data_IF_580025924554
#
_entry.id   IF_580025924554
#
_cell.length_a   1.000
_cell.length_b   1.000
_cell.length_c   1.000
_cell.angle_alpha   90.00
_cell.angle_beta   90.00
_cell.angle_gamma   90.00
#
_symmetry.space_group_name_H-M   'P 1'
#
loop_
_entity.id
_entity.type
_entity.pdbx_description
1 polymer ?
#
# COMPACT_ATOMS: atom_id res chain seq x y z
N UNK A 1 5.72 22.78 -5.26
CA UNK A 1 6.97 21.63 -5.00
C UNK A 1 6.35 20.54 -4.65
N UNK A 2 6.92 19.42 -4.62
CA UNK A 2 6.56 18.06 -4.33
C UNK A 2 6.61 18.13 -3.04
N UNK A 3 5.88 18.32 -1.75
CA UNK A 3 5.69 18.09 -0.28
C UNK A 3 4.63 16.88 0.19
N UNK A 4 4.66 17.03 1.75
CA UNK A 4 3.76 16.35 2.43
C UNK A 4 2.24 16.93 2.66
N UNK A 5 2.79 18.39 3.02
CA UNK A 5 1.98 19.58 2.41
C UNK A 5 0.67 19.09 1.46
N UNK A 6 -0.37 19.02 1.45
CA UNK A 6 -1.77 18.56 0.95
C UNK A 6 -1.90 17.27 0.46
N UNK A 7 -1.32 16.49 1.07
CA UNK A 7 -1.43 14.86 0.81
C UNK A 7 -2.97 14.78 1.29
N UNK A 8 -3.83 14.00 0.33
CA UNK A 8 -5.16 13.33 1.11
C UNK A 8 -5.00 11.89 1.03
N UNK A 9 -4.04 11.11 0.94
CA UNK A 9 -3.94 9.75 1.56
C UNK A 9 -2.31 9.54 1.33
N UNK A 10 -2.17 9.17 2.83
CA UNK A 10 -0.28 9.34 3.00
C UNK A 10 -0.20 8.00 3.59
N UNK A 11 0.77 7.40 3.30
CA UNK A 11 1.45 5.96 3.67
C UNK A 11 2.80 6.40 4.74
N UNK A 12 3.08 5.94 5.46
CA UNK A 12 4.23 6.32 6.22
C UNK A 12 4.73 4.71 6.39
N UNK A 13 5.95 4.52 6.04
CA UNK A 13 6.81 3.31 6.72
C UNK A 13 8.18 3.60 8.00
N UNK A 14 7.89 2.63 8.33
CA UNK A 14 8.33 2.67 9.58
C UNK A 14 9.53 1.95 9.54
N UNK A 15 10.43 1.76 9.88
CA UNK A 15 11.98 0.98 9.87
C UNK A 15 11.90 0.42 11.27
N UNK A 16 12.36 -0.78 11.89
CA UNK A 16 12.20 -1.51 12.48
C UNK A 16 13.30 -0.48 13.75
N UNK A 17 14.51 -0.54 13.21
CA UNK A 17 15.34 0.50 14.25
C UNK A 17 14.85 1.57 14.47
N UNK A 18 13.80 2.18 14.10
CA UNK A 18 12.96 3.35 14.82
C UNK A 18 12.30 3.06 15.88
N UNK A 19 11.51 1.96 15.72
CA UNK A 19 10.46 1.47 17.03
C UNK A 19 11.44 0.62 17.52
N UNK A 20 11.96 0.11 18.03
CA UNK A 20 12.87 -0.80 18.69
C UNK A 20 14.39 -0.91 18.91
N UNK A 21 14.34 -0.28 20.72
CA UNK A 21 15.85 0.06 20.47
C UNK A 21 16.82 -1.49 20.67
N UNK A 22 18.04 -0.80 19.60
CA UNK A 22 18.60 -2.09 19.21
C UNK A 22 19.38 -2.71 20.26
N UNK A 23 19.66 -2.26 21.46
CA UNK A 23 20.17 -3.09 22.95
C UNK A 23 19.68 -3.37 23.78
N UNK A 24 18.44 -3.08 24.05
CA UNK A 24 17.11 -3.44 25.32
C UNK A 24 16.37 -4.02 24.69
N UNK A 25 16.72 -4.24 23.17
CA UNK A 25 15.05 -4.69 21.84
C UNK A 25 13.62 -4.04 22.64
N UNK A 26 13.59 -2.89 23.74
CA UNK A 26 12.54 -2.40 23.68
C UNK A 26 11.61 -1.42 22.70
N UNK A 27 10.82 -1.08 23.04
CA UNK A 27 10.36 -0.23 22.03
C UNK A 27 10.52 0.87 22.57
N UNK A 28 10.43 1.56 21.61
CA UNK A 28 10.82 3.18 21.65
C UNK A 28 9.34 4.15 22.07
N UNK A 29 8.79 4.24 22.89
CA UNK A 29 7.81 4.38 23.11
C UNK A 29 7.36 5.84 23.20
N UNK A 30 8.44 6.52 23.75
CA UNK A 30 7.97 8.10 23.60
C UNK A 30 8.22 8.69 21.80
N UNK A 31 9.15 7.71 21.19
CA UNK A 31 9.48 8.23 20.11
C UNK A 31 7.47 7.61 19.23
N UNK A 32 7.47 6.46 19.24
CA UNK A 32 6.11 5.96 18.82
C UNK A 32 4.89 7.20 19.18
N UNK A 33 4.75 7.26 20.17
CA UNK A 33 3.69 8.37 20.60
C UNK A 33 4.06 10.08 20.23
N UNK A 34 5.29 10.59 19.57
CA UNK A 34 5.77 11.37 18.83
C UNK A 34 5.16 10.93 17.39
N UNK A 35 5.53 10.20 17.27
CA UNK A 35 4.76 9.65 15.43
C UNK A 35 3.53 9.84 15.56
N UNK A 36 2.72 9.14 16.42
CA UNK A 36 1.18 9.35 16.24
C UNK A 36 0.68 10.50 16.85
N UNK A 37 1.13 11.40 17.43
CA UNK A 37 0.52 12.74 17.61
C UNK A 37 0.96 13.60 16.24
N UNK A 38 2.18 13.27 15.82
CA UNK A 38 1.86 13.73 14.30
C UNK A 38 0.71 12.89 13.23
N UNK A 39 0.44 11.81 13.21
CA UNK A 39 -0.58 11.39 12.88
C UNK A 39 -2.12 11.65 13.19
N UNK A 40 -2.37 11.87 14.39
CA UNK A 40 -3.38 12.73 14.65
C UNK A 40 -3.57 14.26 14.28
N UNK A 41 -2.65 14.78 14.30
CA UNK A 41 -2.49 16.46 13.74
C UNK A 41 -2.82 16.44 11.81
N UNK A 42 -2.48 14.88 11.46
CA UNK A 42 -2.78 14.92 10.34
C UNK A 42 -4.33 14.46 9.73
N UNK A 43 -4.51 13.44 10.50
CA UNK A 43 -6.02 12.70 10.57
C UNK A 43 -6.91 13.95 10.87
N UNK A 44 -6.46 14.98 11.81
CA UNK A 44 -7.37 16.13 12.33
C UNK A 44 -7.90 17.10 10.91
N UNK A 45 -6.81 17.50 9.85
CA UNK A 45 -7.04 17.95 8.58
C UNK A 45 -7.52 17.44 7.65
N UNK A 46 -8.46 16.06 7.95
CA UNK A 46 -8.85 15.04 7.12
C UNK A 46 -7.56 14.20 6.15
N UNK A 47 -6.43 14.43 6.47
CA UNK A 47 -6.02 12.81 5.54
C UNK A 47 -6.64 12.29 6.49
N UNK A 48 -6.47 10.81 5.24
CA UNK A 48 -6.47 9.43 5.57
C UNK A 48 -4.93 8.84 5.78
N UNK A 49 -4.37 8.37 6.86
CA UNK A 49 -3.29 7.82 7.35
C UNK A 49 -2.94 6.49 7.38
N UNK A 50 -2.51 5.68 6.38
CA UNK A 50 -2.02 4.23 6.75
C UNK A 50 -0.34 3.66 7.63
N UNK A 51 0.00 2.91 8.66
CA UNK A 51 1.12 3.26 8.79
C UNK A 51 1.81 1.61 7.95
N UNK A 52 2.60 1.60 8.09
CA UNK A 52 3.58 0.46 7.19
C UNK A 52 5.09 -0.03 8.20
N UNK A 53 4.49 -0.71 9.63
CA UNK A 53 5.61 -1.18 10.71
C UNK A 53 6.48 -2.25 10.62
N UNK A 54 7.48 -2.28 10.59
CA UNK A 54 8.55 -3.20 11.12
C UNK A 54 8.32 -3.97 12.67
N UNK A 55 9.39 -4.64 12.99
CA UNK A 55 9.71 -4.64 14.22
C UNK A 55 9.23 -5.57 15.04
N UNK A 56 8.23 -6.69 14.33
CA UNK A 56 7.37 -7.40 15.20
C UNK A 56 8.22 -8.38 15.75
N UNK A 57 9.67 -9.12 14.27
CA UNK A 57 10.50 -10.20 15.12
C UNK A 57 11.00 -9.48 16.03
N UNK A 58 11.93 -8.24 16.23
CA UNK A 58 12.66 -7.58 17.03
C UNK A 58 12.11 -7.78 18.02
N UNK A 59 10.82 -7.45 18.91
CA UNK A 59 9.84 -7.16 20.21
C UNK A 59 9.34 -8.90 20.40
N UNK A 60 9.35 -9.60 19.35
CA UNK A 60 9.13 -10.91 19.70
C UNK A 60 10.38 -11.70 20.43
N UNK A 61 11.54 -11.59 19.71
CA UNK A 61 12.92 -12.12 19.93
C UNK A 61 13.18 -11.99 21.43
N UNK A 62 12.99 -10.77 22.24
CA UNK A 62 12.83 -10.40 23.46
C UNK A 62 12.22 -11.24 24.53
N UNK A 63 11.35 -11.42 23.56
CA UNK A 63 9.65 -12.34 24.99
C UNK A 63 10.30 -13.75 25.05
N UNK A 64 11.04 -14.44 23.47
CA UNK A 64 11.08 -15.17 23.18
C UNK A 64 12.55 -15.55 24.21
N UNK A 65 13.16 -14.89 24.40
CA UNK A 65 14.79 -15.20 24.87
C UNK A 65 15.44 -15.70 23.48
N UNK A 66 15.07 -15.16 22.50
CA UNK A 66 16.08 -15.44 21.38
C UNK A 66 17.27 -14.52 21.42
N UNK A 67 18.31 -15.24 21.76
CA UNK A 67 19.66 -14.37 21.78
C UNK A 67 19.93 -13.79 20.51
N UNK A 68 21.30 -12.77 20.26
CA UNK A 68 21.62 -12.20 19.59
C UNK A 68 22.36 -12.91 18.15
N UNK A 69 22.02 -12.12 16.63
CA UNK A 69 22.47 -12.82 15.81
C UNK A 69 21.40 -13.57 14.74
N UNK A 70 21.55 -14.20 13.98
CA UNK A 70 20.86 -14.86 12.65
C UNK A 70 20.22 -15.57 13.26
N UNK A 71 18.31 -15.65 13.25
CA UNK A 71 17.94 -17.31 13.91
C UNK A 71 17.04 -17.73 12.38
N UNK A 72 17.02 -18.89 12.43
CA UNK A 72 16.37 -20.13 11.96
C UNK A 72 15.08 -19.29 11.09
N UNK A 73 14.37 -19.33 9.97
CA UNK A 73 13.71 -19.36 9.40
C UNK A 73 12.52 -19.26 10.67
N UNK A 74 12.20 -20.70 10.76
CA UNK A 74 11.12 -21.30 12.23
C UNK A 74 10.85 -20.12 13.23
N UNK A 75 12.15 -19.75 13.62
CA UNK A 75 12.64 -18.71 14.95
C UNK A 75 11.90 -17.46 14.54
N UNK A 76 12.42 -16.79 13.35
CA UNK A 76 12.16 -15.80 12.98
C UNK A 76 10.33 -15.59 12.99
N UNK A 77 9.80 -16.56 12.28
CA UNK A 77 8.47 -16.29 12.01
C UNK A 77 7.84 -16.64 13.26
N UNK A 78 8.29 -17.28 14.77
CA UNK A 78 7.63 -17.78 15.57
C UNK A 78 7.93 -16.00 16.78
N UNK A 79 9.41 -15.03 16.53
CA UNK A 79 9.45 -14.32 16.79
C UNK A 79 8.53 -13.29 16.58
N UNK A 80 8.02 -13.33 14.83
CA UNK A 80 7.41 -12.79 14.46
C UNK A 80 5.92 -12.29 14.64
N UNK A 81 5.43 -13.60 15.43
CA UNK A 81 4.26 -13.70 15.57
C UNK A 81 3.46 -13.41 16.98
N UNK A 82 5.07 -13.65 17.85
CA UNK A 82 4.61 -13.12 19.15
C UNK A 82 4.79 -11.68 19.30
N UNK A 83 5.25 -11.46 18.26
CA UNK A 83 5.69 -9.70 18.46
C UNK A 83 4.80 -8.70 17.83
N UNK A 84 4.21 -9.38 17.07
CA UNK A 84 3.18 -8.65 15.98
C UNK A 84 1.91 -8.19 17.03
N UNK A 85 1.89 -8.98 18.29
CA UNK A 85 0.91 -9.15 18.83
C UNK A 85 0.98 -7.36 20.24
N UNK A 86 2.46 -7.60 20.03
CA UNK A 86 2.84 -6.80 21.03
C UNK A 86 3.07 -5.04 20.40
N UNK A 87 3.38 -5.36 18.83
CA UNK A 87 3.61 -4.29 17.90
C UNK A 87 2.12 -3.67 17.90
N UNK A 88 0.99 -4.57 17.35
CA UNK A 88 -0.49 -4.06 17.32
C UNK A 88 -1.01 -3.53 18.75
N UNK A 89 -0.50 -4.10 19.85
CA UNK A 89 -1.07 -3.16 21.16
C UNK A 89 -0.41 -1.79 21.43
N UNK A 90 1.19 -1.72 20.99
CA UNK A 90 1.32 -0.55 21.39
C UNK A 90 0.79 0.58 20.07
N UNK A 91 0.62 0.16 19.29
CA UNK A 91 -0.02 1.12 18.17
C UNK A 91 -1.71 1.64 18.34
N UNK A 92 -2.50 0.61 18.88
CA UNK A 92 -3.67 0.70 19.43
C UNK A 92 -3.77 1.54 20.71
N UNK A 93 -2.85 1.38 21.54
CA UNK A 93 -2.59 1.85 22.92
C UNK A 93 -2.28 4.02 22.53
N UNK A 94 -1.10 4.11 21.90
CA UNK A 94 -1.07 5.26 21.44
C UNK A 94 -1.62 5.78 20.35
N UNK A 95 -2.84 5.12 19.46
CA UNK A 95 -3.50 6.11 18.65
C UNK A 95 -5.01 6.53 19.23
N UNK A 96 -5.46 5.35 20.29
CA UNK A 96 -6.80 5.26 21.64
C UNK A 96 -6.25 6.56 22.16
N UNK A 97 -5.54 6.90 22.36
CA UNK A 97 -4.97 8.42 23.24
C UNK A 97 -5.48 9.86 22.48
N UNK A 98 -5.75 9.64 20.99
CA UNK A 98 -6.13 10.79 20.23
C UNK A 98 -7.08 10.48 19.62
N UNK A 99 -8.10 9.54 20.39
CA UNK A 99 -9.76 8.61 20.00
C UNK A 99 -9.34 8.36 18.14
N UNK A 100 -8.12 7.54 18.05
CA UNK A 100 -7.85 6.90 16.81
C UNK A 100 -8.12 5.38 17.09
N UNK A 101 -8.73 4.90 15.98
CA UNK A 101 -9.23 3.54 16.00
C UNK A 101 -7.59 2.94 15.43
N UNK A 102 -7.01 1.90 15.70
CA UNK A 102 -6.27 0.97 14.47
C UNK A 102 -6.78 -0.38 14.03
N UNK A 103 -6.43 -0.73 12.94
CA UNK A 103 -6.53 -1.58 12.31
C UNK A 103 -5.22 -2.54 11.77
N UNK A 104 -5.68 -3.90 12.06
CA UNK A 104 -4.33 -4.29 12.07
C UNK A 104 -4.34 -5.04 10.11
N UNK A 105 -3.67 -5.23 9.56
CA UNK A 105 -3.62 -5.64 8.49
C UNK A 105 -2.29 -6.41 8.41
N UNK A 106 -2.42 -7.66 7.55
CA UNK A 106 -1.07 -8.66 7.57
C UNK A 106 -1.18 -9.40 6.20
N UNK A 107 0.01 -8.80 4.86
CA UNK A 107 -0.53 -9.26 3.89
C UNK A 107 1.34 -9.85 3.30
N UNK A 108 1.63 -10.68 2.16
CA UNK A 108 2.87 -11.05 1.65
C UNK A 108 2.88 -10.11 0.26
N UNK A 109 4.32 -9.91 -0.25
CA UNK A 109 4.67 -9.25 -1.25
C UNK A 109 3.93 -10.11 -2.77
N UNK A 110 3.09 -11.28 -2.67
CA UNK A 110 3.02 -12.18 -3.21
C UNK A 110 1.17 -11.56 -3.43
N UNK A 111 0.63 -11.24 -2.47
CA UNK A 111 -0.55 -10.84 -2.49
C UNK A 111 -0.97 -10.05 -3.39
N UNK A 112 0.12 -8.98 -3.63
CA UNK A 112 -0.30 -7.71 -4.78
C UNK A 112 -0.03 -8.84 -6.16
N UNK A 113 0.46 -9.40 -6.60
CA UNK A 113 0.67 -10.62 -7.86
C UNK A 113 -0.84 -11.40 -7.91
N UNK A 114 -1.77 -11.78 -7.00
CA UNK A 114 -2.83 -12.51 -6.55
C UNK A 114 -3.94 -11.66 -6.63
N UNK A 115 -4.64 -10.96 -8.30
CA UNK A 115 -5.84 -10.38 -8.24
C UNK A 115 -6.81 -10.64 -7.51
N UNK A 116 -7.37 -11.54 -7.28
CA UNK A 116 -8.74 -11.32 -5.98
C UNK A 116 -8.30 -11.41 -4.45
N UNK A 117 -6.76 -11.82 -4.42
CA UNK A 117 -6.69 -11.17 -2.71
C UNK A 117 -6.11 -9.87 -3.27
N UNK A 118 -5.43 -8.75 -3.93
CA UNK A 118 -5.21 -7.57 -4.23
C UNK A 118 -6.45 -6.63 -4.02
N UNK A 119 -7.85 -7.24 -4.91
CA UNK A 119 -8.59 -6.69 -4.81
C UNK A 119 -9.51 -6.75 -3.34
N UNK A 120 -9.12 -7.67 -2.62
CA UNK A 120 -9.63 -7.76 -1.53
C UNK A 120 -9.16 -6.92 -0.13
N UNK A 121 -8.00 -6.55 -0.56
CA UNK A 121 -6.82 -6.04 0.72
C UNK A 121 -7.23 -4.53 0.44
N UNK A 122 -7.52 -4.17 -0.73
CA UNK A 122 -7.91 -3.06 -1.07
C UNK A 122 -8.98 -2.31 -0.68
N UNK A 123 -10.31 -3.35 -0.88
CA UNK A 123 -11.33 -3.01 -0.48
C UNK A 123 -11.72 -2.67 1.06
N UNK A 124 -11.18 -3.44 1.78
CA UNK A 124 -10.57 -3.83 3.17
C UNK A 124 -10.38 -2.35 3.68
N UNK A 125 -8.90 -1.85 3.15
CA UNK A 125 -8.05 -0.78 3.86
C UNK A 125 -9.09 0.56 2.76
N UNK A 126 -9.85 0.05 1.99
CA UNK A 126 -10.70 1.77 1.61
C UNK A 126 -11.83 1.75 2.59
N UNK A 127 -12.91 0.70 2.95
CA UNK A 127 -13.56 0.41 3.65
C UNK A 127 -12.89 1.23 5.36
N UNK A 128 -11.62 0.71 5.71
CA UNK A 128 -10.95 1.34 7.34
C UNK A 128 -11.00 2.55 7.13
N UNK A 129 -10.24 3.70 6.18
CA UNK A 129 -10.16 5.12 5.62
C UNK A 129 -11.20 5.40 5.92
N UNK A 130 -12.51 4.89 5.31
CA UNK A 130 -14.06 5.56 5.26
C UNK A 130 -14.73 5.67 6.78
N UNK A 131 -14.06 4.68 7.41
CA UNK A 131 -14.64 4.47 8.82
C UNK A 131 -13.71 5.35 9.86
N UNK A 132 -12.83 6.05 9.19
CA UNK A 132 -11.77 6.45 10.13
C UNK A 132 -10.86 6.00 10.29
N UNK A 133 -10.99 4.64 10.64
CA UNK A 133 -9.83 3.33 10.99
C UNK A 133 -8.04 4.01 10.65
N UNK A 134 -7.01 3.91 10.98
CA UNK A 134 -5.84 4.10 10.96
C UNK A 134 -5.47 2.28 10.55
N UNK A 135 -5.05 2.39 9.04
CA UNK A 135 -4.54 0.58 9.28
C UNK A 135 -3.20 0.75 9.35
N UNK A 136 -2.59 -0.78 10.34
CA UNK A 136 -1.37 -0.32 10.66
C UNK A 136 -1.08 -1.87 10.06
N UNK A 137 -0.17 -1.62 9.18
CA UNK A 137 -0.07 -2.99 7.40
C UNK A 137 1.54 -3.86 8.06
N UNK A 138 1.81 -4.58 8.45
CA UNK A 138 3.08 -5.05 8.27
C UNK A 138 2.84 -6.99 7.33
N UNK A 139 4.33 -7.14 6.83
CA UNK A 139 4.21 -8.39 6.70
C UNK A 139 3.45 -9.60 7.22
N UNK A 140 3.19 -10.70 6.86
CA UNK A 140 2.43 -11.80 7.21
C UNK A 140 3.76 -12.58 7.13
N UNK A 141 4.60 -12.84 8.38
CA UNK A 141 5.97 -13.36 8.50
C UNK A 141 5.60 -15.15 8.28
N UNK A 142 4.38 -15.20 9.01
CA UNK A 142 4.36 -16.19 9.11
C UNK A 142 3.77 -17.44 7.82
N UNK A 143 3.38 -16.51 6.90
CA UNK A 143 3.76 -17.55 5.66
C UNK A 143 4.23 -16.91 4.56
N UNK A 144 5.19 -16.27 4.95
CA UNK A 144 5.89 -15.57 4.06
C UNK A 144 7.52 -16.20 4.35
N UNK A 145 7.21 -17.01 2.30
CA UNK A 145 8.43 -18.14 2.40
C UNK A 145 9.70 -17.48 1.59
N UNK A 146 9.82 -16.07 1.30
CA UNK A 146 10.97 -15.64 1.13
C UNK A 146 11.59 -15.51 2.24
N UNK A 147 12.92 -15.64 2.00
CA UNK A 147 14.17 -15.60 3.13
C UNK A 147 13.89 -14.45 3.86
N UNK A 148 13.25 -14.08 5.07
CA UNK A 148 12.94 -12.73 5.32
C UNK A 148 14.04 -11.74 5.53
N UNK A 149 13.82 -11.39 4.16
CA UNK A 149 14.99 -10.21 3.54
C UNK A 149 14.95 -8.92 4.46
N UNK A 150 15.70 -8.50 4.84
CA UNK A 150 15.43 -6.86 5.53
C UNK A 150 15.41 -5.69 4.51
N UNK A 151 14.34 -5.25 4.33
CA UNK A 151 14.40 -4.30 3.31
C UNK A 151 12.99 -4.23 2.66
N UNK A 152 12.34 -5.31 2.40
CA UNK A 152 11.19 -5.88 1.99
C UNK A 152 9.93 -4.83 2.53
N UNK A 153 10.19 -3.87 3.76
CA UNK A 153 9.03 -3.60 4.04
C UNK A 153 8.88 -1.71 3.42
N UNK A 154 10.15 -1.65 2.79
CA UNK A 154 9.92 -0.39 1.72
C UNK A 154 9.08 -0.29 0.50
N UNK A 155 9.23 -1.70 -0.39
CA UNK A 155 8.59 -2.25 -1.02
C UNK A 155 7.37 -2.82 -0.72
N UNK A 156 7.30 -3.33 0.71
CA UNK A 156 5.58 -3.53 0.95
C UNK A 156 4.99 -2.07 1.00
N UNK A 157 5.60 -1.34 1.76
CA UNK A 157 4.76 -0.25 1.88
C UNK A 157 5.03 0.27 0.21
N UNK A 158 5.16 0.68 -0.50
CA UNK A 158 5.22 1.08 -2.02
C UNK A 158 4.06 0.43 -2.39
N UNK A 159 3.72 -0.85 -2.22
CA UNK A 159 2.49 -1.63 -3.19
C UNK A 159 1.65 -1.22 -1.99
N UNK A 160 1.36 -0.76 -0.65
CA UNK A 160 0.51 -0.52 0.00
C UNK A 160 0.05 0.76 -0.45
N UNK A 161 0.91 1.76 -0.59
CA UNK A 161 0.76 2.90 -1.16
C UNK A 161 -0.20 3.07 -2.79
N UNK A 162 0.09 2.24 -3.60
CA UNK A 162 -0.40 1.64 -4.82
C UNK A 162 -2.05 1.40 -4.72
N UNK A 163 -1.65 -0.02 -4.18
CA UNK A 163 -3.33 -1.22 -3.44
C UNK A 163 -3.93 -0.01 -2.87
N UNK A 164 -3.63 0.73 -2.01
CA UNK A 164 -4.44 1.63 -1.07
C UNK A 164 -4.81 3.31 -2.22
N UNK A 165 -4.49 3.09 -3.68
CA UNK A 165 -4.26 4.52 -4.11
C UNK A 165 -4.15 6.13 -3.17
N UNK A 166 -2.59 6.07 -2.73
CA UNK A 166 -2.14 6.91 -1.73
C UNK A 166 -1.64 8.45 -2.57
N UNK A 167 -1.44 9.31 -2.47
CA UNK A 167 -0.72 10.57 -3.05
C UNK A 167 0.51 10.59 -2.52
N UNK A 168 1.01 10.12 -1.53
CA UNK A 168 2.47 10.26 -0.71
C UNK A 168 2.29 9.51 -0.20
N UNK A 169 3.42 8.96 -0.49
CA UNK A 169 4.56 7.97 0.53
C UNK A 169 5.94 8.24 1.29
N UNK A 170 5.78 8.14 2.35
CA UNK A 170 7.29 8.69 3.14
C UNK A 170 7.79 7.51 3.53
N UNK A 171 8.89 7.27 3.49
CA UNK A 171 10.05 6.04 4.08
C UNK A 171 10.78 7.42 5.26
N UNK A 172 10.73 6.82 6.93
CA UNK A 172 11.24 7.49 8.03
C UNK A 172 12.77 6.05 7.01
N UNK A 173 13.69 6.79 7.26
CA UNK A 173 14.91 5.68 7.55
C UNK A 173 16.21 6.46 8.50
N UNK A 174 17.03 6.07 8.81
CA UNK A 174 18.19 6.33 9.19
C UNK A 174 19.23 7.20 8.25
N UNK A 175 18.81 7.41 7.26
CA UNK A 175 19.49 8.49 6.41
C UNK A 175 17.93 9.52 5.82
N UNK A 176 18.63 10.80 5.33
CA UNK A 176 17.95 11.92 5.31
C UNK A 176 17.69 12.05 3.80
N UNK A 177 17.61 11.75 3.31
CA UNK A 177 18.02 11.01 2.18
C UNK A 177 18.72 10.27 0.35
N UNK A 178 18.54 10.84 -0.64
CA UNK A 178 19.50 10.07 -1.84
C UNK A 178 20.85 11.51 -1.70
N UNK A 179 22.12 10.64 -2.18
CA UNK A 179 23.49 11.29 -2.53
C UNK A 179 23.44 11.20 -3.67
N UNK A 180 24.20 11.81 -4.34
CA UNK A 180 25.40 11.49 -5.47
C UNK A 180 25.99 10.61 -5.54
N UNK A 181 26.70 10.24 -4.10
CA UNK A 181 27.62 8.97 -3.56
C UNK A 181 27.11 8.55 -2.40
N UNK A 182 28.05 7.70 -1.43
CA UNK A 182 28.10 7.68 -0.31
C UNK A 182 28.61 8.22 0.74
N UNK A 183 27.55 9.21 1.14
CA UNK A 183 28.23 10.72 2.27
C UNK A 183 28.95 10.17 3.43
N UNK A 184 28.93 8.56 3.34
CA UNK A 184 30.07 8.01 4.67
C UNK A 184 31.52 7.76 3.90
N UNK A 185 31.58 7.53 2.93
CA UNK A 185 33.06 6.86 2.10
C UNK A 185 33.17 8.31 1.24
N UNK A 186 32.34 9.02 0.58
CA UNK A 186 32.63 10.58 -0.20
C UNK A 186 32.36 11.64 0.30
N UNK A 187 33.06 12.59 1.21
CA UNK A 187 32.98 13.70 1.60
C UNK A 187 32.53 14.77 0.26
N UNK A 188 32.67 14.66 -0.97
CA UNK A 188 31.93 15.03 -1.87
C UNK A 188 30.90 14.67 -2.49
N UNK A 189 29.68 13.64 -1.99
CA UNK A 189 29.19 13.38 -1.72
C UNK A 189 27.78 14.20 -1.65
N UNK A 190 26.55 15.06 -2.67
CA UNK A 190 25.76 15.90 -2.33
C UNK A 190 24.22 15.33 -2.46
N UNK A 191 23.56 15.80 -1.42
CA UNK A 191 22.36 15.32 -1.22
C UNK A 191 21.02 15.74 -2.47
N UNK A 192 20.56 14.89 -2.70
CA UNK A 192 19.38 15.20 -3.81
C UNK A 192 17.94 15.34 -3.41
N UNK A 193 17.44 16.68 -3.35
CA UNK A 193 16.40 17.05 -2.77
C UNK A 193 15.04 16.86 -3.74
N UNK A 194 15.08 16.62 -5.07
CA UNK A 194 13.84 16.01 -5.87
C UNK A 194 14.80 15.16 -7.35
N UNK A 195 13.90 14.50 -7.33
CA UNK A 195 13.99 13.31 -8.24
C UNK A 195 12.99 13.36 -9.43
N UNK A 196 13.00 13.78 -10.33
CA UNK A 196 11.74 13.88 -11.07
C UNK A 196 11.67 12.48 -11.73
N UNK A 197 12.47 12.30 -12.06
CA UNK A 197 12.55 10.63 -12.60
C UNK A 197 13.73 9.71 -12.45
N UNK A 198 13.04 8.81 -12.07
CA UNK A 198 14.19 7.75 -12.07
C UNK A 198 14.90 7.20 -13.05
N UNK A 199 16.40 7.30 -13.58
CA UNK A 199 16.78 7.57 -14.37
C UNK A 199 18.13 5.76 -14.54
N UNK A 200 18.86 5.42 -15.20
CA UNK A 200 19.88 4.57 -14.80
C UNK A 200 20.51 5.22 -14.25
N UNK A 201 21.00 6.36 -14.35
CA UNK A 201 22.20 7.30 -13.90
C UNK A 201 22.00 7.24 -12.05
N UNK A 202 20.03 7.48 -11.72
CA UNK A 202 19.87 7.46 -10.30
C UNK A 202 19.75 6.33 -9.67
N UNK A 203 19.79 5.59 -10.27
CA UNK A 203 19.78 3.71 -9.88
C UNK A 203 21.14 3.39 -9.73
N UNK A 204 22.06 3.92 -10.30
CA UNK A 204 23.46 3.39 -9.85
C UNK A 204 24.41 4.17 -8.94
N UNK A 205 23.62 5.70 -8.46
CA UNK A 205 23.76 6.20 -7.27
C UNK A 205 23.64 5.38 -6.03
N UNK A 206 22.75 4.15 -5.89
CA UNK A 206 22.30 3.33 -4.81
C UNK A 206 23.40 2.63 -4.66
N UNK A 207 24.68 2.86 -5.23
CA UNK A 207 25.56 1.63 -4.94
C UNK A 207 25.53 0.33 -4.94
N UNK A 208 26.47 -0.61 -5.33
CA UNK A 208 26.53 -1.65 -4.70
C UNK A 208 26.86 -1.66 -3.18
N UNK A 209 25.32 -2.48 -2.63
CA UNK A 209 25.07 -2.25 -1.34
C UNK A 209 26.41 -2.98 -0.02
N UNK A 210 26.83 -1.72 0.35
CA UNK A 210 28.13 -1.93 1.31
C UNK A 210 28.37 -3.49 2.20
N UNK A 211 29.09 -4.49 1.85
CA UNK A 211 29.15 -5.84 2.42
C UNK A 211 28.99 -5.57 4.34
N UNK A 212 27.91 -5.82 4.58
CA UNK A 212 28.10 -6.33 5.85
C UNK A 212 26.90 -5.78 7.20
N UNK A 213 26.39 -4.14 7.01
CA UNK A 213 25.72 -3.80 7.68
C UNK A 213 24.32 -3.60 7.74
N UNK A 214 23.80 -3.09 6.63
CA UNK A 214 23.49 -2.61 5.94
C UNK A 214 22.26 -3.39 4.93
N UNK A 215 21.97 -4.85 5.26
CA UNK A 215 21.00 -5.85 4.15
C UNK A 215 20.00 -4.58 4.10
N UNK A 216 19.19 -3.91 2.91
CA UNK A 216 18.23 -3.23 2.72
C UNK A 216 18.49 -1.64 2.77
N UNK A 217 19.61 -0.88 2.09
CA UNK A 217 19.99 0.16 2.39
C UNK A 217 19.10 1.10 0.67
N UNK A 218 19.88 1.48 0.05
CA UNK A 218 19.45 2.61 -0.80
C UNK A 218 18.61 2.28 -1.89
N UNK A 219 19.08 0.96 -2.59
CA UNK A 219 18.33 0.14 -3.58
C UNK A 219 17.34 -0.15 -3.42
N UNK A 220 16.66 -0.79 -2.02
CA UNK A 220 15.38 -0.89 -1.74
C UNK A 220 14.14 0.60 -1.50
N UNK A 221 15.11 1.42 -1.37
CA UNK A 221 14.13 2.97 -1.24
C UNK A 221 14.35 3.17 -2.70
N UNK A 222 15.09 3.09 -3.59
CA UNK A 222 14.87 3.38 -4.85
C UNK A 222 13.46 2.22 -5.74
N UNK A 223 13.82 1.08 -5.15
CA UNK A 223 12.94 0.03 -6.03
C UNK A 223 11.69 0.53 -5.77
N UNK A 224 11.02 0.59 -4.50
CA UNK A 224 10.54 1.76 -3.87
C UNK A 224 9.50 2.72 -4.33
N UNK A 225 10.42 3.95 -4.48
CA UNK A 225 10.20 4.92 -5.32
C UNK A 225 9.81 4.61 -6.64
N UNK A 226 10.19 3.91 -7.17
CA UNK A 226 9.81 3.58 -8.99
C UNK A 226 8.36 2.76 -8.52
N UNK A 227 8.20 1.77 -7.85
CA UNK A 227 6.48 1.53 -7.21
C UNK A 227 5.53 2.29 -7.13
N UNK A 228 6.32 3.52 -6.12
CA UNK A 228 4.86 4.84 -5.60
C UNK A 228 5.23 5.32 -7.05
N UNK A 229 5.91 5.86 -7.59
CA UNK A 229 6.07 7.17 -8.54
C UNK A 229 5.15 6.34 -9.66
N UNK A 230 5.26 5.09 -10.21
CA UNK A 230 4.65 4.28 -11.52
C UNK A 230 2.80 4.54 -10.96
N UNK A 231 3.04 4.14 -9.73
CA UNK A 231 1.57 3.97 -9.77
C UNK A 231 1.27 5.50 -8.98
N UNK A 232 1.42 6.60 -9.54
CA UNK A 232 0.96 7.89 -8.75
C UNK A 232 1.12 8.60 -7.66
N UNK A 233 2.14 7.80 -7.17
CA UNK A 233 2.30 8.33 -5.54
C UNK A 233 3.90 8.66 -5.38
N UNK A 234 4.15 10.02 -4.75
CA UNK A 234 5.46 10.64 -4.26
C UNK A 234 5.84 10.11 -3.36
N UNK A 235 7.16 10.02 -3.43
CA UNK A 235 7.37 9.77 -2.36
C UNK A 235 8.68 10.32 -1.34
N UNK A 236 8.88 10.09 -0.49
CA UNK A 236 10.00 11.12 0.46
C UNK A 236 10.93 9.72 1.00
N UNK A 237 11.97 10.35 0.97
CA UNK A 237 13.33 9.80 2.00
C UNK A 237 13.48 10.70 3.25
N UNK A 238 13.39 10.49 3.77
CA UNK A 238 13.87 11.53 5.55
C UNK A 238 14.20 10.44 6.69
N UNK A 239 14.34 11.54 7.72
CA UNK A 239 15.54 10.62 8.35
C UNK A 239 14.35 10.33 9.72
N UNK A 240 13.90 9.44 10.20
CA UNK A 240 12.94 8.93 10.90
C UNK A 240 13.47 9.12 12.39
N UNK A 241 14.70 9.19 13.06
CA UNK A 241 15.20 8.97 14.32
C UNK A 241 14.78 10.11 15.26
N UNK A 242 14.42 11.28 14.64
CA UNK A 242 13.80 12.60 15.54
C UNK A 242 12.72 11.89 15.84
N UNK A 243 12.08 12.89 16.95
CA UNK A 243 10.93 13.08 17.19
C UNK A 243 10.01 13.83 16.49
N UNK A 244 8.97 13.88 16.46
CA UNK A 244 7.71 14.20 15.35
C UNK A 244 8.30 14.78 13.94
N UNK A 245 8.63 13.47 13.53
CA UNK A 245 9.66 12.89 11.90
C UNK A 245 8.49 13.81 10.82
N UNK A 246 7.29 13.08 11.03
CA UNK A 246 6.03 14.19 9.89
C UNK A 246 6.16 15.68 10.28
N UNK A 247 6.09 15.90 11.32
CA UNK A 247 5.91 17.51 11.60
C UNK A 247 7.12 18.07 11.06
N UNK A 248 8.03 17.60 11.33
CA UNK A 248 9.89 18.16 11.19
C UNK A 248 9.48 18.15 9.40
N UNK A 249 9.70 16.85 8.49
CA UNK A 249 8.90 16.87 6.94
C UNK A 249 8.11 18.04 6.63
N UNK A 250 7.21 17.82 6.86
CA UNK A 250 6.08 19.40 6.38
C UNK A 250 7.12 21.06 6.87
N UNK A 251 7.90 20.67 8.08
CA UNK A 251 8.75 21.96 8.00
C UNK A 251 10.11 22.04 6.68
N UNK A 252 11.04 21.87 7.75
CA UNK A 252 12.07 22.09 6.63
C UNK A 252 13.24 21.01 6.31
N UNK A 253 12.41 19.84 7.21
CA UNK A 253 13.52 18.63 7.35
C UNK A 253 14.18 18.11 5.96
N UNK A 254 15.63 17.71 6.13
CA UNK A 254 15.99 17.31 4.67
C UNK A 254 15.27 16.26 4.48
N UNK A 255 15.17 15.87 3.01
CA UNK A 255 14.66 14.86 2.33
C UNK A 255 15.02 15.18 1.32
N UNK A 256 14.60 13.68 0.24
CA UNK A 256 14.78 13.34 -1.17
C UNK A 256 13.14 13.19 -1.15
N UNK A 257 12.69 13.99 -2.35
CA UNK A 257 11.40 13.66 -2.90
C UNK A 257 11.55 13.09 -4.13
N UNK A 258 10.85 12.21 -4.26
CA UNK A 258 10.40 11.29 -5.75
C UNK A 258 9.29 12.03 -6.37
N UNK A 259 9.23 12.68 -7.72
CA UNK A 259 7.85 13.10 -7.73
C UNK A 259 7.42 11.82 -8.54
N UNK A 260 5.60 12.11 -8.48
CA UNK A 260 4.55 11.13 -9.06
C UNK A 260 4.89 11.78 -10.55
N UNK A 261 4.83 10.30 -11.50
CA UNK A 261 4.67 10.56 -13.04
C UNK A 261 3.45 11.33 -13.08
N UNK A 262 2.19 11.09 -12.39
CA UNK A 262 0.37 10.85 -12.89
C UNK A 262 -0.16 10.88 -11.34
N UNK A 263 -1.40 11.33 -11.03
CA UNK A 263 -2.05 11.18 -9.67
C UNK A 263 -2.44 9.35 -10.15
N UNK A 264 -2.68 9.28 -8.60
CA UNK A 264 -2.93 7.89 -8.06
C UNK A 264 -4.28 7.12 -9.14
N UNK A 265 -5.22 8.13 -9.45
CA UNK A 265 -6.37 7.84 -10.01
C UNK A 265 -6.04 7.70 -11.46
N UNK A 266 -5.48 8.48 -12.18
CA UNK A 266 -4.89 8.45 -13.41
C UNK A 266 -3.69 6.72 -13.98
N UNK A 267 -3.10 6.89 -12.88
CA UNK A 267 -2.20 5.40 -12.66
C UNK A 267 -3.19 4.31 -12.57
N UNK A 268 -4.37 4.01 -11.97
CA UNK A 268 -4.36 2.91 -11.62
C UNK A 268 -5.89 2.87 -13.11
N UNK A 269 -6.01 3.81 -13.37
CA UNK A 269 -7.35 3.48 -15.11
C UNK A 269 -6.16 3.22 -16.02
N UNK A 270 -4.97 3.72 -16.49
CA UNK A 270 -4.35 3.15 -17.01
C UNK A 270 -3.63 1.87 -16.98
N UNK A 271 -3.61 0.89 -15.47
CA UNK A 271 -3.44 -0.06 -15.01
C UNK A 271 -4.01 -1.15 -15.95
N UNK A 272 -5.41 -0.91 -15.28
CA UNK A 272 -6.84 -1.71 -15.93
C UNK A 272 -6.79 -1.55 -17.31
N UNK A 273 -6.18 -0.47 -18.08
CA UNK A 273 -6.60 -0.38 -19.16
C UNK A 273 -5.29 -1.23 -20.30
N UNK A 274 -4.18 -1.39 -20.11
CA UNK A 274 -3.04 -1.92 -20.58
C UNK A 274 -3.52 -3.54 -20.42
N UNK A 275 -4.49 -3.91 -19.63
CA UNK A 275 -5.06 -5.40 -19.09
C UNK A 275 -5.41 -6.11 -20.18
N UNK A 276 -4.85 -7.36 -20.88
CA UNK A 276 -6.26 -8.46 -21.94
C UNK A 276 -7.45 -8.64 -21.22
N UNK A 277 -8.47 -8.57 -21.33
CA UNK A 277 -9.82 -9.05 -21.19
C UNK A 277 -9.72 -10.58 -21.13
N UNK A 278 -10.38 -11.19 -20.10
CA UNK A 278 -10.56 -12.63 -20.06
C UNK A 278 -11.90 -13.04 -20.26
N UNK A 279 -12.76 -12.27 -21.18
CA UNK A 279 -14.13 -12.28 -20.81
C UNK A 279 -14.93 -11.08 -21.38
N UNK A 280 -16.17 -10.83 -21.76
CA UNK A 280 -16.96 -9.69 -21.89
C UNK A 280 -18.23 -9.90 -21.33
N UNK A 281 -18.28 -8.56 -21.16
CA UNK A 281 -19.79 -8.36 -20.38
C UNK A 281 -20.78 -7.16 -21.28
N UNK A 282 -22.01 -7.71 -22.49
CA UNK A 282 -22.64 -7.03 -22.78
C UNK A 282 -23.92 -5.84 -22.04
N UNK A 283 -23.54 -4.51 -22.07
CA UNK A 283 -24.87 -3.99 -21.27
C UNK A 283 -25.99 -3.22 -21.68
N UNK A 284 -26.86 -2.76 -21.28
CA UNK A 284 -27.70 -1.65 -21.73
C UNK A 284 -27.64 -0.93 -21.90
N UNK A 285 -28.53 0.09 -22.73
CA UNK A 285 -28.45 1.39 -23.20
C UNK A 285 -28.52 2.58 -22.08
N UNK A 286 -29.25 1.81 -20.50
CA UNK A 286 -29.25 2.70 -19.53
C UNK A 286 -27.96 2.61 -18.69
N UNK A 287 -27.51 1.42 -18.79
CA UNK A 287 -25.75 0.85 -18.25
C UNK A 287 -25.03 1.89 -18.68
N UNK A 288 -24.97 2.03 -19.80
CA UNK A 288 -23.96 2.58 -21.17
C UNK A 288 -24.23 4.01 -20.79
N UNK A 289 -25.38 4.75 -20.26
CA UNK A 289 -25.60 6.21 -20.19
C UNK A 289 -24.87 6.57 -18.67
N UNK A 290 -25.33 5.66 -17.26
CA UNK A 290 -24.68 5.46 -16.59
C UNK A 290 -22.78 5.51 -16.55
N UNK A 291 -22.34 4.53 -17.06
CA UNK A 291 -21.60 4.50 -17.10
C UNK A 291 -20.55 5.59 -17.85
N UNK A 292 -21.21 6.28 -18.37
CA UNK A 292 -20.56 7.74 -19.31
C UNK A 292 -20.35 9.27 -18.36
N UNK A 293 -21.43 8.52 -17.25
CA UNK A 293 -21.70 9.41 -15.99
C UNK A 293 -20.53 9.05 -14.82
N UNK A 294 -20.09 8.24 -14.65
CA UNK A 294 -18.89 7.53 -14.14
C UNK A 294 -19.27 7.07 -12.58
N UNK A 295 -20.56 6.17 -12.97
CA UNK A 295 -21.08 5.15 -12.26
C UNK A 295 -20.50 3.98 -12.02
N UNK A 296 -20.69 3.07 -11.25
CA UNK A 296 -20.49 1.76 -10.99
C UNK A 296 -21.52 0.60 -12.18
N UNK A 297 -20.72 -0.55 -12.36
CA UNK A 297 -21.86 -1.30 -13.64
C UNK A 297 -22.59 -2.00 -12.21
N UNK A 298 -23.85 -2.19 -12.47
CA UNK A 298 -24.70 -2.89 -11.50
C UNK A 298 -24.87 -3.92 -12.03
N UNK A 299 -24.97 -4.76 -11.36
CA UNK A 299 -26.14 -6.37 -12.48
C UNK A 299 -27.09 -6.11 -13.60
N UNK A 300 -28.00 -5.62 -12.98
CA UNK A 300 -29.34 -5.13 -13.17
C UNK A 300 -29.10 -4.56 -15.07
N UNK A 301 -27.98 -3.99 -15.29
CA UNK A 301 -27.67 -3.66 -16.47
C UNK A 301 -26.90 -4.24 -17.43
N UNK A 302 -26.73 -5.72 -16.97
CA UNK A 302 -25.87 -6.71 -17.44
C UNK A 302 -26.70 -7.25 -18.75
N UNK A 303 -26.67 -7.48 -20.20
CA UNK A 303 -27.67 -8.31 -20.79
C UNK A 303 -27.01 -9.92 -20.99
N UNK A 304 -25.82 -9.66 -21.47
CA UNK A 304 -24.76 -11.00 -21.94
C UNK A 304 -23.71 -11.16 -21.18
N UNK A 305 -23.23 -12.32 -21.03
CA UNK A 305 -22.10 -12.34 -20.48
C UNK A 305 -20.91 -13.57 -21.07
N UNK A 306 -20.02 -13.46 -21.63
CA UNK A 306 -19.06 -14.06 -22.97
C UNK A 306 -18.05 -14.17 -21.49
N UNK A 307 -17.35 -15.54 -22.39
CA UNK A 307 -15.74 -15.79 -21.54
C UNK A 307 -15.84 -16.79 -20.40
N UNK A 308 -14.75 -16.64 -20.12
CA UNK A 308 -14.03 -17.60 -18.75
C UNK A 308 -13.30 -16.84 -17.72
N UNK A 309 -13.84 -16.10 -16.91
CA UNK A 309 -13.15 -15.19 -16.36
C UNK A 309 -13.69 -15.73 -14.32
N UNK A 310 -12.63 -15.43 -13.38
CA UNK A 310 -12.60 -14.85 -11.89
C UNK A 310 -13.38 -13.99 -11.79
N UNK A 311 -13.17 -14.20 -10.02
CA UNK A 311 -13.42 -12.68 -9.53
C UNK A 311 -11.90 -11.80 -9.51
N UNK A 312 -11.97 -10.59 -10.29
CA UNK A 312 -10.93 -9.54 -10.47
C UNK A 312 -10.62 -9.66 -11.12
N UNK A 313 -10.43 -10.69 -12.33
CA UNK A 313 -10.38 -10.79 -13.63
C UNK A 313 -10.24 -9.30 -14.92
N UNK A 314 -9.85 -8.74 -15.43
CA UNK A 314 -10.46 -7.85 -16.58
C UNK A 314 -11.62 -8.23 -17.39
N UNK A 315 -12.69 -8.13 -17.91
CA UNK A 315 -13.78 -7.84 -18.47
C UNK A 315 -13.54 -6.58 -19.17
N UNK A 316 -14.14 -6.89 -20.95
CA UNK A 316 -14.43 -5.87 -21.51
C UNK A 316 -15.99 -5.19 -21.38
N UNK A 317 -16.70 -4.38 -21.46
CA UNK A 317 -17.62 -3.80 -21.27
C UNK A 317 -18.20 -3.44 -22.45
N UNK A 318 -18.95 -4.16 -23.26
CA UNK A 318 -19.39 -3.90 -24.65
C UNK A 318 -20.96 -3.26 -24.64
N UNK A 319 -21.17 -1.85 -24.90
CA UNK A 319 -22.54 -1.22 -25.04
C UNK A 319 -23.76 -1.73 -26.06
N UNK A 320 -25.16 -1.26 -26.11
CA UNK A 320 -26.01 -2.27 -27.05
C UNK A 320 -25.85 -2.21 -28.38
N UNK A 321 -24.80 -1.26 -28.65
CA UNK A 321 -24.53 -1.55 -30.51
C UNK A 321 -23.34 -2.32 -30.87
N UNK A 322 -23.21 -3.21 -29.54
CA UNK A 322 -22.02 -3.82 -29.93
C UNK A 322 -20.13 -2.95 -29.51
N UNK A 323 -20.16 -1.96 -29.61
CA UNK A 323 -18.95 -1.59 -29.00
C UNK A 323 -18.30 -1.72 -27.86
N UNK A 324 -17.23 -1.37 -28.06
CA UNK A 324 -16.24 -1.61 -26.91
C UNK A 324 -16.50 -0.72 -26.35
N UNK A 325 -17.11 -0.34 -24.95
CA UNK A 325 -17.43 1.01 -24.24
C UNK A 325 -16.08 1.04 -23.57
N UNK A 326 -15.08 -0.26 -22.76
CA UNK A 326 -14.42 -0.02 -21.87
C UNK A 326 -13.85 -1.47 -21.27
N UNK A 327 -13.45 -1.43 -20.41
CA UNK A 327 -12.65 -2.42 -19.34
C UNK A 327 -12.40 -2.40 -17.89
N UNK A 328 -12.79 -3.38 -17.36
CA UNK A 328 -12.99 -3.46 -15.99
C UNK A 328 -13.08 -4.74 -15.03
N UNK A 329 -13.01 -4.42 -13.34
CA UNK A 329 -12.63 -5.82 -13.00
C UNK A 329 -13.64 -6.42 -11.89
N UNK A 330 -14.18 -7.37 -12.63
CA UNK A 330 -15.06 -7.98 -12.16
C UNK A 330 -15.35 -8.38 -10.69
N UNK A 331 -16.42 -8.17 -9.82
CA UNK A 331 -16.17 -8.59 -8.60
C UNK A 331 -17.05 -10.31 -8.27
N UNK A 332 -17.43 -10.66 -9.55
CA UNK A 332 -18.09 -11.82 -9.67
C UNK A 332 -17.11 -13.06 -10.67
N UNK A 333 -17.29 -14.60 -10.36
CA UNK A 333 -16.87 -15.34 -11.45
C UNK A 333 -18.16 -15.07 -12.81
N UNK A 334 -17.36 -15.84 -14.17
CA UNK A 334 -18.24 -15.93 -15.12
C UNK A 334 -19.59 -16.58 -14.99
N UNK A 335 -19.76 -17.37 -14.38
CA UNK A 335 -21.10 -18.29 -13.52
C UNK A 335 -21.55 -17.59 -13.34
N UNK A 336 -21.29 -16.52 -11.64
CA UNK A 336 -22.13 -15.91 -11.22
C UNK A 336 -22.79 -14.61 -11.61
N UNK A 337 -22.36 -13.88 -12.17
CA UNK A 337 -22.63 -13.11 -13.60
C UNK A 337 -23.75 -13.54 -14.53
N UNK A 338 -23.86 -14.74 -15.03
CA UNK A 338 -24.86 -15.73 -15.54
C UNK A 338 -25.80 -15.67 -15.12
N UNK A 339 -25.62 -15.88 -13.18
CA UNK A 339 -27.10 -16.18 -12.61
C UNK A 339 -27.73 -14.93 -12.17
N UNK A 340 -26.80 -13.76 -12.23
CA UNK A 340 -26.92 -12.19 -11.36
C UNK A 340 -27.13 -11.72 -12.82
N UNK A 341 -27.03 -11.40 -13.90
CA UNK A 341 -27.75 -10.70 -15.06
C UNK A 341 -28.56 -10.34 -14.97
N UNK A 342 -29.42 -9.00 -15.00
CA UNK A 342 -30.25 -8.08 -15.10
C UNK A 342 -31.17 -7.90 -13.73
N UNK A 343 -29.99 -8.54 -12.58
CA UNK A 343 -31.17 -8.63 -11.52
C UNK A 343 -30.80 -7.17 -10.37
N UNK A 344 -31.65 -7.00 -9.08
CA UNK A 344 -31.19 -6.00 -8.63
C UNK A 344 -30.33 -6.61 -7.54
N UNK A 345 -30.11 -5.14 -7.29
CA UNK A 345 -28.44 -5.94 -6.29
C UNK A 345 -29.14 -6.67 -5.06
N UNK A 346 -30.66 -6.45 -4.59
CA UNK A 346 -31.08 -7.22 -3.43
C UNK A 346 -31.53 -8.65 -4.03
N UNK A 347 -31.40 -9.04 -5.13
CA UNK A 347 -32.20 -10.36 -5.65
C UNK A 347 -30.39 -11.05 -5.55
N UNK A 348 -29.33 -10.79 -5.22
CA UNK A 348 -28.15 -11.22 -5.34
C UNK A 348 -28.09 -12.63 -4.63
N UNK A 349 -28.32 -12.29 -3.24
CA UNK A 349 -28.18 -13.23 -2.15
C UNK A 349 -28.78 -14.30 -1.88
N UNK A 350 -30.18 -14.13 -2.65
CA UNK A 350 -31.39 -15.24 -2.72
C UNK A 350 -30.64 -16.08 -3.71
N UNK A 351 -30.01 -15.59 -5.40
CA UNK A 351 -29.44 -16.22 -5.83
C UNK A 351 -28.24 -16.99 -5.52
N UNK A 352 -27.15 -16.29 -5.25
CA UNK A 352 -26.23 -17.01 -4.96
C UNK A 352 -25.92 -17.63 -4.04
N UNK A 353 -26.75 -17.39 -3.10
CA UNK A 353 -26.72 -17.86 -1.24
C UNK A 353 -25.65 -17.95 -0.21
N UNK A 354 -25.07 -16.26 -0.78
CA UNK A 354 -24.64 -15.75 -0.05
C UNK A 354 -24.60 -14.10 -0.78
N UNK A 355 -24.55 -13.31 0.91
CA UNK A 355 -24.54 -11.67 0.35
C UNK A 355 -23.69 -11.52 -0.55
N UNK A 356 -24.06 -10.75 -1.65
CA UNK A 356 -22.67 -10.30 -2.55
C UNK A 356 -22.21 -8.88 -2.89
N UNK A 357 -21.40 -8.38 -3.15
CA UNK A 357 -21.31 -7.07 -3.47
C UNK A 357 -22.27 -6.16 -4.30
N UNK A 358 -22.85 -5.16 -3.87
CA UNK A 358 -24.02 -4.48 -5.24
C UNK A 358 -23.04 -4.19 -6.50
N UNK A 359 -22.27 -3.57 -6.98
CA UNK A 359 -21.64 -3.13 -8.01
C UNK A 359 -21.29 -4.69 -8.53
N UNK A 360 -21.41 -5.24 -9.76
CA UNK A 360 -20.28 -5.69 -10.72
C UNK A 360 -19.10 -5.49 -10.96
N UNK A 361 -19.05 -4.11 -10.99
CA UNK A 361 -17.24 -3.54 -11.24
C UNK A 361 -17.77 -1.92 -10.95
N UNK A 362 -16.75 -1.81 -9.52
CA UNK A 362 -16.94 -0.50 -9.49
C UNK A 362 -16.20 0.15 -10.37
N UNK A 363 -16.65 1.62 -9.78
CA UNK A 363 -16.35 3.07 -10.51
C UNK A 363 -14.88 3.14 -11.00
N UNK A 364 -14.42 2.81 -10.00
CA UNK A 364 -12.69 2.85 -9.53
C UNK A 364 -12.28 1.53 -10.13
N UNK A 365 -12.84 0.92 -10.40
CA UNK A 365 -12.28 -0.33 -11.34
C UNK A 365 -12.78 -0.69 -12.07
N UNK A 366 -12.79 0.43 -13.32
CA UNK A 366 -12.92 0.31 -14.62
C UNK A 366 -12.54 1.37 -15.31
N UNK A 367 -12.38 1.46 -16.45
CA UNK A 367 -11.23 2.66 -17.45
C UNK A 367 -13.55 2.68 -18.70
N UNK A 368 -13.38 3.89 -19.03
CA UNK A 368 -14.58 3.89 -20.19
C UNK A 368 -13.97 4.83 -20.90
#
# INVERSE_FOLDING_TARGET
MVSLTGARRLVVKIGSALLVDRDSGALRGDWLASLIADVAALRARGVQVILVSSGSIALGRGVLALGAGSLPLEQNQAAAAVGQIRLAGAYQAALARHGLTAGQVLVTLEDSTDRRRYLNSRATMETMLVLGVVPIVNENDTIATDEIRYGDNDRLAAQVAVTAGADRLVLLSDVDGLYTGNPHLEPAARHIPLVERITPEIEAMAGDGVSGVSKGGMITKLMAARIATEGGCAMAITLGTVMHPLAALEGDARATWFAAAHDPAAARKRWIAAMKPRGEVVVDAGAEAALGGGKSLLPAGITAVAGRFGRGDPVAIIGAGGARLGIGLTRYTAEEARRIRGLRSSAIEATLGYKGRAAFIHRDDMVI
#
